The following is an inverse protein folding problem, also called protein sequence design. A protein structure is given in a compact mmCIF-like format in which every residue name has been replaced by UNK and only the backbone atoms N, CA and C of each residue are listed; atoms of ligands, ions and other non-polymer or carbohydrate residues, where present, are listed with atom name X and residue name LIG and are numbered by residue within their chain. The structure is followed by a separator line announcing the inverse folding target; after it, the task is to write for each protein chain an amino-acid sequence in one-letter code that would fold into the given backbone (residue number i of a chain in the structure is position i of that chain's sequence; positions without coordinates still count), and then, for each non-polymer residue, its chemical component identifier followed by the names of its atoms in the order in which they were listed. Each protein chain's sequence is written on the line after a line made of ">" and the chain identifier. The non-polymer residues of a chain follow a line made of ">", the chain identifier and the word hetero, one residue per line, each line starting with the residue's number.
data_IF_107423788884
#
_entry.id   IF_107423788884
#
_cell.length_a   1.000
_cell.length_b   1.000
_cell.length_c   1.000
_cell.angle_alpha   90.00
_cell.angle_beta   90.00
_cell.angle_gamma   90.00
#
_symmetry.space_group_name_H-M   'P 1'
#
loop_
_entity.id
_entity.type
_entity.pdbx_description
1 polymer ?
#
# COMPACT_ATOMS: atom_id res chain seq x y z
N UNK A 1 -11.64 9.54 21.78
CA UNK A 1 -11.19 11.29 21.33
C UNK A 1 -12.02 11.69 20.25
N UNK A 2 -12.41 12.38 20.67
CA UNK A 2 -13.01 12.75 18.90
C UNK A 2 -12.06 13.87 17.91
N UNK A 3 -11.89 13.35 16.72
CA UNK A 3 -10.61 13.56 15.52
C UNK A 3 -11.16 15.00 15.29
N UNK A 4 -10.30 15.89 15.52
CA UNK A 4 -9.79 17.29 14.91
C UNK A 4 -9.93 16.86 14.12
N UNK A 5 -10.58 18.22 12.68
CA UNK A 5 -10.26 18.33 11.47
C UNK A 5 -9.78 19.86 11.60
N UNK A 6 -9.33 19.81 10.23
CA UNK A 6 -9.16 21.68 9.76
C UNK A 6 -10.38 22.19 9.18
N UNK A 7 -10.79 23.42 9.32
CA UNK A 7 -12.06 23.76 9.18
C UNK A 7 -12.65 23.92 7.42
N UNK A 8 -13.45 23.47 7.42
CA UNK A 8 -14.28 23.18 6.07
C UNK A 8 -13.29 22.21 5.17
N UNK A 9 -12.35 21.10 5.52
CA UNK A 9 -11.85 20.07 5.10
C UNK A 9 -12.08 18.90 5.26
N UNK A 10 -11.55 17.85 4.89
CA UNK A 10 -11.73 16.27 5.36
C UNK A 10 -10.13 16.25 6.29
N UNK A 11 -9.22 17.29 6.03
CA UNK A 11 -7.94 16.64 7.08
C UNK A 11 -8.31 16.61 8.27
N UNK A 12 -8.00 15.81 8.77
CA UNK A 12 -7.61 15.14 9.92
C UNK A 12 -6.32 15.76 10.89
N UNK A 13 -6.63 16.35 11.94
CA UNK A 13 -5.48 16.95 12.83
C UNK A 13 -5.38 16.07 13.86
N UNK A 14 -3.71 15.34 13.62
CA UNK A 14 -3.98 14.01 14.47
C UNK A 14 -3.27 14.71 15.77
N UNK A 15 -2.09 15.57 15.55
CA UNK A 15 -1.45 16.36 16.89
C UNK A 15 -1.33 17.89 15.91
N UNK A 16 -1.53 18.61 17.02
CA UNK A 16 -0.86 20.31 16.69
C UNK A 16 0.17 20.44 17.00
N UNK A 17 0.99 21.43 15.63
CA UNK A 17 1.99 22.12 15.21
C UNK A 17 2.21 23.33 15.58
N UNK A 18 3.57 23.46 16.03
CA UNK A 18 3.48 25.51 15.70
C UNK A 18 4.09 25.37 14.51
N UNK A 19 2.95 26.06 13.85
CA UNK A 19 2.98 26.68 12.62
C UNK A 19 4.18 27.87 12.45
N UNK A 20 4.62 28.49 11.49
CA UNK A 20 4.72 30.01 10.83
C UNK A 20 6.52 29.92 11.06
N UNK A 21 7.27 28.33 11.19
CA UNK A 21 8.65 28.40 11.93
C UNK A 21 8.95 27.31 10.87
N UNK A 22 8.11 26.67 10.21
CA UNK A 22 8.85 25.80 8.79
C UNK A 22 9.05 26.71 7.96
N UNK A 23 10.75 25.78 7.14
CA UNK A 23 11.64 26.37 6.18
C UNK A 23 11.87 25.25 4.95
N UNK A 24 11.55 23.86 5.72
CA UNK A 24 11.95 22.49 4.52
C UNK A 24 10.75 21.45 4.47
N UNK A 25 10.06 20.59 3.63
CA UNK A 25 9.65 19.96 4.07
C UNK A 25 10.24 18.66 2.72
N UNK A 26 9.81 17.73 3.66
CA UNK A 26 10.16 16.32 2.82
C UNK A 26 9.34 15.40 2.48
N UNK A 27 8.89 15.13 1.25
CA UNK A 27 7.43 14.43 1.14
C UNK A 27 8.06 12.69 0.09
N UNK A 28 7.86 12.30 0.94
CA UNK A 28 7.55 10.69 -0.09
C UNK A 28 7.38 11.09 -1.65
N UNK A 29 7.69 9.84 -2.35
CA UNK A 29 7.53 10.44 -3.79
C UNK A 29 6.02 9.66 -4.22
N UNK A 30 6.61 7.96 -3.61
CA UNK A 30 5.87 7.22 -3.99
C UNK A 30 4.66 7.47 -3.13
N UNK A 31 3.36 6.88 -3.82
CA UNK A 31 1.76 6.95 -3.52
C UNK A 31 2.18 8.26 -2.58
N UNK A 32 2.75 8.99 -2.16
CA UNK A 32 2.31 10.66 -2.13
C UNK A 32 2.15 11.95 -3.43
N UNK A 33 3.59 11.32 -3.94
CA UNK A 33 2.98 12.43 -5.28
C UNK A 33 3.08 11.51 -6.57
N UNK A 34 3.63 10.66 -6.78
CA UNK A 34 3.59 9.22 -7.47
C UNK A 34 2.40 8.39 -7.10
N UNK A 35 1.60 8.07 -8.44
CA UNK A 35 0.87 7.00 -8.16
C UNK A 35 1.10 6.15 -9.51
N UNK A 36 2.41 5.54 -9.98
CA UNK A 36 2.80 4.82 -11.06
C UNK A 36 2.58 3.63 -10.37
N UNK A 37 2.86 3.39 -8.79
CA UNK A 37 2.94 1.75 -8.00
C UNK A 37 1.56 1.91 -7.14
N UNK A 38 0.43 2.24 -7.79
CA UNK A 38 -0.80 2.49 -7.35
C UNK A 38 -1.50 0.98 -7.62
N UNK A 39 -2.10 0.03 -6.51
CA UNK A 39 -3.08 -0.95 -7.40
C UNK A 39 -1.96 -2.38 -6.70
N UNK A 40 -1.00 -1.82 -6.15
CA UNK A 40 -0.25 -3.05 -5.22
C UNK A 40 -0.47 -3.85 -4.74
N UNK A 41 -2.14 -3.36 -3.71
CA UNK A 41 -3.26 -3.86 -2.84
C UNK A 41 -3.85 -5.22 -3.58
N UNK A 42 -4.27 -4.95 -5.16
CA UNK A 42 -4.73 -6.21 -6.28
C UNK A 42 -4.14 -6.63 -6.38
N UNK A 43 -2.33 -6.95 -6.04
CA UNK A 43 -1.75 -7.74 -6.05
C UNK A 43 -0.86 -8.58 -4.74
N UNK A 44 -1.55 -7.69 -3.62
CA UNK A 44 -0.77 -8.66 -2.40
C UNK A 44 -2.00 -9.31 -1.88
N UNK A 45 -3.08 -8.48 -1.83
CA UNK A 45 -4.30 -9.27 -1.37
C UNK A 45 -5.08 -10.49 -2.08
N UNK A 46 -5.11 -10.59 -3.43
CA UNK A 46 -5.35 -11.64 -3.86
C UNK A 46 -3.91 -12.77 -3.97
N UNK A 47 -2.55 -12.75 -3.69
CA UNK A 47 -1.84 -13.44 -3.35
C UNK A 47 -2.04 -13.89 -1.80
N UNK A 48 -2.39 -13.34 -0.81
CA UNK A 48 -2.40 -13.87 0.16
C UNK A 48 -3.61 -14.91 0.36
N UNK A 49 -4.30 -14.52 -0.16
CA UNK A 49 -6.34 -15.26 0.10
C UNK A 49 -6.23 -16.42 -1.32
N UNK A 50 -4.95 -16.59 -1.88
CA UNK A 50 -4.57 -17.66 -3.00
C UNK A 50 -3.79 -18.77 -2.15
N UNK A 51 -2.77 -17.82 -1.25
CA UNK A 51 -2.09 -18.34 -0.53
C UNK A 51 -2.44 -18.99 1.08
N UNK A 52 -3.63 -18.66 1.68
CA UNK A 52 -4.23 -19.06 2.69
C UNK A 52 -5.48 -20.51 2.33
N UNK A 53 -6.22 -20.15 0.65
CA UNK A 53 -6.79 -20.97 0.77
C UNK A 53 -5.67 -22.52 0.10
N UNK A 54 -4.74 -22.14 -0.15
CA UNK A 54 -3.99 -23.26 -1.11
C UNK A 54 -2.81 -24.26 0.00
N UNK A 55 -2.30 -23.39 1.24
CA UNK A 55 -1.35 -23.67 2.11
C UNK A 55 -1.70 -24.27 3.34
N UNK A 56 -3.16 -24.21 3.41
CA UNK A 56 -4.08 -24.48 4.53
C UNK A 56 -5.07 -25.16 4.30
N UNK A 57 -6.23 -25.82 5.76
CA UNK A 57 -7.10 -26.31 5.36
C UNK A 57 -8.10 -25.55 6.11
N UNK A 58 -8.19 -24.49 5.90
CA UNK A 58 -8.93 -23.41 5.97
C UNK A 58 -10.73 -23.57 5.27
N UNK A 59 -11.66 -23.38 6.09
CA UNK A 59 -13.08 -23.58 5.64
C UNK A 59 -13.86 -22.16 5.25
N UNK A 60 -12.55 -21.17 5.43
CA UNK A 60 -13.08 -19.54 5.20
C UNK A 60 -13.36 -19.79 3.59
N UNK A 61 -14.52 -18.58 3.52
CA UNK A 61 -15.02 -18.35 2.10
C UNK A 61 -13.84 -17.46 1.37
N UNK A 62 -13.42 -17.04 0.44
CA UNK A 62 -12.68 -15.92 -0.74
C UNK A 62 -13.34 -14.77 0.66
N UNK A 63 -14.34 -14.43 0.72
CA UNK A 63 -14.25 -13.32 1.03
C UNK A 63 -14.03 -12.82 3.01
N UNK A 64 -14.48 -13.68 3.48
CA UNK A 64 -13.61 -13.72 4.74
C UNK A 64 -12.42 -13.66 4.91
N UNK A 65 -11.39 -14.44 4.23
CA UNK A 65 -9.96 -14.23 3.68
C UNK A 65 -9.68 -12.84 2.88
N UNK A 66 -10.45 -12.19 2.16
CA UNK A 66 -10.28 -10.81 2.26
C UNK A 66 -10.50 -9.73 2.82
N UNK A 67 -11.12 -10.18 3.65
CA UNK A 67 -11.96 -9.07 4.73
C UNK A 67 -10.84 -9.29 6.25
N UNK A 68 -10.22 -10.36 5.96
CA UNK A 68 -8.88 -10.43 7.07
C UNK A 68 -7.53 -10.19 6.80
N UNK A 69 -7.60 -9.84 5.33
CA UNK A 69 -6.65 -9.74 4.63
C UNK A 69 -6.10 -8.62 4.53
N UNK A 70 -6.84 -7.96 3.89
CA UNK A 70 -7.38 -6.32 3.78
C UNK A 70 -6.98 -5.59 5.47
N UNK A 71 -7.86 -6.21 6.47
CA UNK A 71 -7.16 -5.43 7.84
C UNK A 71 -6.21 -5.48 8.28
N UNK A 72 -5.23 -6.67 8.01
CA UNK A 72 -4.14 -6.57 8.57
C UNK A 72 -3.21 -6.17 7.58
N UNK A 73 -3.19 -6.02 6.24
CA UNK A 73 -2.58 -5.33 5.24
C UNK A 73 -2.59 -3.84 5.56
N UNK A 74 -3.61 -3.42 5.66
CA UNK A 74 -3.99 -1.83 6.08
C UNK A 74 -3.10 -1.51 7.54
N UNK A 75 -3.65 -2.46 8.59
CA UNK A 75 -2.87 -1.92 9.37
C UNK A 75 -1.41 -1.93 9.77
N UNK A 76 -0.94 -2.74 8.90
CA UNK A 76 0.31 -2.93 8.65
C UNK A 76 1.14 -2.09 7.38
N UNK A 77 0.55 -1.06 6.90
CA UNK A 77 0.63 0.04 5.77
C UNK A 77 1.46 1.02 6.48
N UNK A 78 2.45 1.28 6.21
CA UNK A 78 3.45 2.39 6.40
C UNK A 78 4.89 1.24 7.39
N UNK A 79 4.38 0.19 7.49
CA UNK A 79 5.77 -0.70 7.57
C UNK A 79 6.44 -0.99 6.51
N UNK A 80 7.71 -2.16 6.54
CA UNK A 80 8.43 -2.44 5.78
C UNK A 80 7.59 -3.98 5.22
N UNK A 81 7.45 -4.13 3.96
CA UNK A 81 6.39 -5.14 2.77
C UNK A 81 6.65 -6.57 3.98
N UNK A 82 7.48 -6.90 4.53
CA UNK A 82 8.42 -7.93 5.57
C UNK A 82 7.09 -8.05 6.50
N UNK A 83 6.98 -6.73 7.20
CA UNK A 83 5.84 -7.00 8.41
C UNK A 83 4.45 -7.67 7.81
N UNK A 84 3.88 -7.31 6.89
CA UNK A 84 2.58 -8.22 6.05
C UNK A 84 3.20 -9.84 5.93
N UNK A 85 4.50 -9.86 5.25
CA UNK A 85 4.47 -11.64 4.99
C UNK A 85 4.75 -12.18 6.38
N UNK A 86 5.80 -11.29 7.65
CA UNK A 86 5.25 -12.03 8.88
C UNK A 86 3.84 -12.38 9.29
N UNK A 87 2.63 -11.36 9.43
CA UNK A 87 1.35 -11.78 9.44
C UNK A 87 0.62 -12.51 8.43
N UNK A 88 1.33 -13.22 7.56
CA UNK A 88 0.53 -14.12 6.60
C UNK A 88 1.15 -15.56 6.96
N UNK A 89 2.16 -15.26 7.33
CA UNK A 89 2.99 -16.84 8.42
C UNK A 89 2.29 -17.23 9.32
N UNK A 90 1.61 -16.10 9.93
CA UNK A 90 1.22 -16.24 11.36
C UNK A 90 -0.37 -16.99 10.83
N UNK A 91 -0.38 -16.03 10.10
CA UNK A 91 -2.08 -16.61 9.51
C UNK A 91 -2.57 -17.48 9.07
N UNK A 92 -1.44 -18.44 8.20
CA UNK A 92 -0.74 -19.66 7.66
C UNK A 92 -0.95 -20.68 8.92
N UNK A 93 0.36 -20.42 10.08
CA UNK A 93 0.19 -21.32 11.10
C UNK A 93 -0.98 -21.27 11.59
N UNK A 94 -2.04 -20.58 11.92
CA UNK A 94 -3.25 -20.39 12.80
C UNK A 94 -4.01 -21.47 12.24
N UNK A 95 -3.89 -21.78 10.76
CA UNK A 95 -4.68 -22.79 9.68
C UNK A 95 -4.58 -23.51 9.96
N UNK A 96 -3.21 -24.28 10.48
CA UNK A 96 -2.53 -25.36 10.41
C UNK A 96 -1.82 -25.96 9.49
N UNK A 97 -1.33 -24.90 8.12
CA UNK A 97 -0.30 -24.66 7.32
C UNK A 97 0.56 -24.01 7.91
N UNK A 98 2.02 -24.68 6.91
CA UNK A 98 3.29 -25.01 7.24
C UNK A 98 3.89 -23.25 6.66
N UNK A 99 3.85 -22.33 7.67
CA UNK A 99 4.77 -21.32 6.99
C UNK A 99 6.17 -21.17 6.47
N UNK A 100 6.36 -20.19 5.22
CA UNK A 100 7.51 -19.90 4.59
C UNK A 100 8.18 -19.12 5.16
N UNK A 101 9.20 -18.54 5.15
CA UNK A 101 10.49 -17.83 5.39
C UNK A 101 9.34 -16.42 4.64
N UNK A 102 9.34 -15.41 5.74
CA UNK A 102 8.44 -14.20 5.06
C UNK A 102 9.37 -13.65 3.84
N UNK A 103 10.65 -13.62 3.68
CA UNK A 103 11.17 -13.52 2.53
C UNK A 103 10.84 -14.38 0.96
N UNK A 104 10.43 -15.46 1.30
CA UNK A 104 9.76 -16.11 -0.08
C UNK A 104 8.32 -15.68 -0.60
N UNK A 105 7.39 -15.29 0.58
CA UNK A 105 6.38 -14.63 0.78
C UNK A 105 6.45 -13.28 -0.68
N UNK A 106 7.36 -12.12 0.28
CA UNK A 106 7.82 -11.14 -0.33
C UNK A 106 8.17 -11.50 -2.17
N UNK A 107 9.45 -12.08 -2.01
CA UNK A 107 9.70 -12.69 -3.68
C UNK A 107 8.72 -12.90 -4.56
N UNK A 108 7.55 -13.84 -3.81
CA UNK A 108 6.13 -13.97 -4.59
C UNK A 108 5.42 -12.64 -4.54
N UNK A 109 5.39 -11.99 -4.06
CA UNK A 109 4.62 -10.59 -4.27
C UNK A 109 5.75 -10.10 -5.53
N UNK A 110 6.58 -9.63 -5.24
CA UNK A 110 7.39 -8.40 -6.21
C UNK A 110 7.19 -9.21 -7.48
N UNK A 111 7.46 -10.68 -7.67
CA UNK A 111 7.21 -11.53 -9.25
C UNK A 111 6.10 -10.80 -9.58
N UNK A 112 4.71 -10.56 -8.73
CA UNK A 112 3.67 -10.67 -9.05
C UNK A 112 3.41 -9.08 -10.10
N UNK A 113 4.00 -8.22 -8.86
CA UNK A 113 3.95 -6.80 -8.96
C UNK A 113 4.85 -6.69 -9.83
N UNK A 114 6.09 -6.68 -10.27
CA UNK A 114 7.02 -6.12 -11.08
C UNK A 114 6.44 -5.76 -12.19
N UNK A 115 6.30 -7.00 -12.89
CA UNK A 115 5.71 -6.29 -14.78
C UNK A 115 4.92 -5.12 -14.26
N UNK A 116 3.49 -5.20 -13.73
CA UNK A 116 2.75 -4.08 -13.60
C UNK A 116 3.47 -2.83 -13.61
N UNK A 117 4.35 -2.83 -12.92
CA UNK A 117 4.63 -1.31 -12.63
C UNK A 117 5.78 -1.32 -13.65
N UNK A 118 6.80 -2.27 -14.18
CA UNK A 118 7.56 -1.97 -15.14
C UNK A 118 6.85 -1.50 -16.64
N UNK A 119 5.43 -2.84 -17.06
CA UNK A 119 4.96 -1.76 -17.71
C UNK A 119 3.95 -0.38 -17.87
N UNK A 120 3.85 0.18 -16.77
CA UNK A 120 3.43 1.17 -16.38
C UNK A 120 4.92 2.63 -16.88
N UNK A 121 5.67 2.22 -16.07
CA UNK A 121 7.39 2.74 -16.47
C UNK A 121 7.39 3.06 -18.20
N UNK A 122 7.24 1.57 -18.45
CA UNK A 122 7.55 1.67 -20.41
C UNK A 122 6.89 2.44 -21.27
N UNK A 123 5.74 2.25 -20.61
CA UNK A 123 4.50 3.13 -21.29
C UNK A 123 4.46 4.78 -21.51
N UNK A 124 5.23 5.30 -20.00
CA UNK A 124 5.15 6.74 -19.57
C UNK A 124 6.38 7.07 -20.65
N UNK A 125 7.68 6.33 -20.73
CA UNK A 125 8.73 6.39 -20.78
C UNK A 125 8.42 6.36 -22.29
N UNK A 126 7.58 5.98 -23.19
CA UNK A 126 7.78 5.92 -24.57
C UNK A 126 6.43 6.64 -24.90
N UNK A 127 5.66 7.49 -23.86
CA UNK A 127 4.74 8.77 -24.16
C UNK A 127 3.31 8.27 -24.57
N UNK A 128 3.59 6.90 -24.56
CA UNK A 128 2.10 6.13 -24.57
C UNK A 128 0.95 6.52 -23.63
N UNK A 129 1.85 6.65 -22.42
CA UNK A 129 0.81 7.36 -20.91
C UNK A 129 1.44 8.72 -20.74
N UNK A 130 0.10 9.19 -20.27
CA UNK A 130 0.26 11.10 -19.93
C UNK A 130 0.86 10.42 -18.17
N UNK A 131 1.59 11.28 -17.69
CA UNK A 131 1.96 11.00 -15.97
C UNK A 131 0.97 11.66 -15.16
N UNK A 132 -0.34 12.61 -15.79
CA UNK A 132 -1.29 13.43 -15.19
C UNK A 132 -2.05 12.26 -14.54
N UNK A 133 -2.46 11.14 -15.26
CA UNK A 133 -3.26 10.51 -14.36
C UNK A 133 -2.64 9.52 -13.24
N UNK A 134 -1.51 9.36 -13.10
CA UNK A 134 -0.39 8.74 -12.45
C UNK A 134 0.17 9.33 -11.41
N UNK A 135 -0.47 10.59 -11.36
CA UNK A 135 -0.27 11.54 -10.31
C UNK A 135 -1.11 11.84 -9.47
N UNK A 136 -0.49 12.34 -7.83
CA UNK A 136 -1.72 12.58 -6.84
C UNK A 136 -2.25 14.13 -7.25
N UNK A 137 -3.64 14.22 -7.67
CA UNK A 137 -4.32 15.03 -7.90
C UNK A 137 -3.64 16.58 -6.80
N UNK A 138 -3.49 17.60 -7.94
CA UNK A 138 -3.15 19.12 -7.19
C UNK A 138 -1.74 18.86 -6.80
N UNK A 139 -0.90 17.92 -6.60
CA UNK A 139 0.58 17.91 -5.97
C UNK A 139 1.65 18.82 -6.86
N UNK A 140 1.21 18.58 -7.38
CA UNK A 140 2.25 20.06 -8.42
C UNK A 140 1.93 21.36 -8.13
N UNK A 141 0.44 21.68 -8.26
CA UNK A 141 0.10 22.94 -8.14
C UNK A 141 0.66 23.37 -6.02
N UNK A 142 0.52 21.83 -5.40
CA UNK A 142 0.47 22.22 -4.14
C UNK A 142 2.29 22.79 -4.04
N UNK A 143 3.10 21.93 -4.63
CA UNK A 143 4.57 21.65 -5.04
C UNK A 143 4.91 23.73 -5.65
N UNK A 144 4.04 24.09 -6.20
CA UNK A 144 4.20 25.12 -6.89
C UNK A 144 3.70 26.29 -5.97
N UNK A 145 2.85 26.22 -4.51
CA UNK A 145 2.80 27.12 -3.83
C UNK A 145 3.52 26.75 -2.39
N UNK A 146 4.10 26.37 -2.48
CA UNK A 146 5.43 25.89 -1.43
C UNK A 146 6.31 27.13 -1.25
N UNK A 147 6.85 27.69 -2.57
CA UNK A 147 7.44 28.73 -3.10
C UNK A 147 7.88 29.88 -1.79
#
# INVERSE_FOLDING_TARGET
>A
MENLFLDNTTIEIHREIQTGNIRHVVLDFDGTISLIRDGWQNVMVPMMVELLQTETDTTETPEQLEALVVEFVDRLTGKQTIYQMMQLGEEIEKRGGTPKEPLAYKDEYNRRLLPVVEERIADLAAGKLSAAPLRVPMSLEFLQSLR
#
